data_IF_684465694173
#
_entry.id   IF_684465694173
#
_cell.length_a   1.000
_cell.length_b   1.000
_cell.length_c   1.000
_cell.angle_alpha   90.00
_cell.angle_beta   90.00
_cell.angle_gamma   90.00
#
_symmetry.space_group_name_H-M   'P 1'
#
loop_
_entity.id
_entity.type
_entity.pdbx_description
1 polymer ?
#
# COMPACT_ATOMS: atom_id res chain seq x y z
N UNK A 1 -18.70 -11.50 -13.74
CA UNK A 1 -17.43 -11.36 -12.84
C UNK A 1 -17.34 -9.47 -13.17
N UNK A 2 -17.59 -9.19 -11.97
CA UNK A 2 -16.91 -7.70 -11.82
C UNK A 2 -15.44 -7.64 -11.78
N UNK A 3 -14.91 -6.63 -12.54
CA UNK A 3 -13.62 -6.48 -12.65
C UNK A 3 -13.16 -5.07 -12.02
N UNK A 4 -12.54 -4.36 -10.80
CA UNK A 4 -12.41 -3.35 -10.71
C UNK A 4 -10.89 -2.96 -10.30
N UNK A 5 -10.27 -2.16 -10.91
CA UNK A 5 -8.71 -1.52 -11.45
C UNK A 5 -8.91 -0.48 -10.53
N UNK A 6 -7.48 -0.78 -9.68
CA UNK A 6 -7.67 0.73 -8.48
C UNK A 6 -6.10 0.77 -8.36
N UNK A 7 -5.61 2.07 -7.93
CA UNK A 7 -4.08 2.40 -7.73
C UNK A 7 -4.18 3.91 -7.06
N UNK A 8 -3.22 4.16 -6.53
CA UNK A 8 -2.29 5.37 -5.42
C UNK A 8 -1.10 4.90 -4.97
N UNK A 9 -0.84 5.90 -4.53
CA UNK A 9 -0.10 6.41 -3.26
C UNK A 9 -0.98 5.71 -1.81
N UNK A 10 0.12 5.38 -0.95
CA UNK A 10 -0.68 4.53 0.38
C UNK A 10 0.52 5.17 0.98
N UNK A 11 0.59 4.83 2.56
CA UNK A 11 1.65 5.29 3.60
C UNK A 11 1.41 4.34 4.45
N UNK A 12 3.39 3.66 4.59
CA UNK A 12 3.58 3.18 5.53
C UNK A 12 4.30 3.82 6.38
N UNK A 13 4.22 3.73 7.64
CA UNK A 13 4.97 3.75 8.92
C UNK A 13 6.27 2.75 8.97
N UNK A 14 6.99 2.42 8.98
CA UNK A 14 8.11 1.15 9.68
C UNK A 14 9.20 1.88 9.76
N UNK A 15 10.19 1.68 10.46
CA UNK A 15 11.76 0.76 10.89
C UNK A 15 12.48 -0.09 9.58
N UNK A 16 12.72 0.21 8.81
CA UNK A 16 13.41 -0.87 7.67
C UNK A 16 15.05 -1.56 8.52
N UNK A 17 15.49 -2.33 8.05
CA UNK A 17 16.30 -3.05 7.89
C UNK A 17 17.46 -2.16 8.00
N UNK A 18 18.66 -2.45 9.17
CA UNK A 18 18.95 -3.23 10.14
C UNK A 18 17.92 -3.14 11.49
N UNK A 19 17.07 -2.42 11.40
CA UNK A 19 16.10 -2.02 12.91
C UNK A 19 15.49 -3.09 13.18
N UNK A 20 14.99 -3.60 14.35
CA UNK A 20 13.96 -4.11 14.42
C UNK A 20 12.72 -3.97 13.82
N UNK A 21 11.54 -4.86 13.91
CA UNK A 21 10.80 -4.83 12.97
C UNK A 21 9.32 -3.81 14.00
N UNK A 22 9.87 -3.69 15.39
CA UNK A 22 9.17 -2.96 16.17
C UNK A 22 10.16 -1.67 16.96
N UNK A 23 11.12 -1.36 15.79
CA UNK A 23 11.64 -0.09 16.50
C UNK A 23 10.60 0.96 16.09
N UNK A 24 10.49 2.07 17.26
CA UNK A 24 9.44 2.83 16.90
C UNK A 24 10.10 4.07 16.23
N UNK A 25 11.06 4.33 16.17
CA UNK A 25 11.23 5.39 15.48
C UNK A 25 12.50 5.39 14.33
N UNK A 26 13.26 4.10 14.07
CA UNK A 26 14.03 4.16 12.86
C UNK A 26 15.20 4.77 13.41
N UNK A 27 16.37 3.72 13.63
CA UNK A 27 17.58 4.15 14.02
C UNK A 27 18.66 3.81 12.94
N UNK A 28 18.76 2.80 12.13
CA UNK A 28 19.90 2.59 11.42
C UNK A 28 19.56 2.41 9.81
N UNK A 29 18.14 2.25 10.17
CA UNK A 29 17.40 2.23 8.82
C UNK A 29 17.78 3.56 7.90
N UNK A 30 16.65 3.13 7.17
CA UNK A 30 16.57 4.57 5.32
C UNK A 30 15.28 4.95 5.76
N UNK A 31 14.54 4.60 6.88
CA UNK A 31 13.13 5.17 7.67
C UNK A 31 13.29 5.87 9.21
N UNK A 32 12.30 6.63 9.39
CA UNK A 32 12.79 7.29 10.24
C UNK A 32 11.16 7.66 10.45
N UNK A 33 11.08 8.73 12.08
CA UNK A 33 10.32 9.11 12.70
C UNK A 33 10.84 10.38 13.06
N UNK A 34 9.88 11.60 12.88
CA UNK A 34 10.53 13.05 12.85
C UNK A 34 10.65 13.66 13.86
N UNK A 35 11.28 14.52 14.64
CA UNK A 35 10.81 15.13 15.84
C UNK A 35 9.60 15.73 15.91
N UNK A 36 8.24 15.65 16.51
CA UNK A 36 7.05 15.72 16.78
C UNK A 36 5.98 14.52 15.96
N UNK A 37 6.41 13.95 15.30
CA UNK A 37 5.77 13.23 14.58
C UNK A 37 5.61 11.55 15.61
N UNK A 38 4.27 10.95 15.58
CA UNK A 38 4.01 9.89 16.35
C UNK A 38 5.07 8.65 15.89
N UNK A 39 5.32 7.97 16.81
CA UNK A 39 5.90 6.22 16.63
C UNK A 39 5.05 5.70 15.03
N UNK A 40 6.27 4.88 14.62
CA UNK A 40 6.17 4.38 13.76
C UNK A 40 5.25 3.12 13.76
N UNK A 41 4.05 3.20 13.22
CA UNK A 41 2.77 2.07 13.58
C UNK A 41 2.75 0.85 12.81
N UNK A 42 3.70 0.65 11.12
CA UNK A 42 3.77 0.11 10.17
C UNK A 42 2.55 -0.68 9.39
N UNK A 43 1.85 0.68 9.98
CA UNK A 43 0.10 0.30 9.80
C UNK A 43 0.06 1.23 8.06
N UNK A 44 -0.04 -0.19 7.09
CA UNK A 44 -0.39 0.20 5.78
C UNK A 44 -2.03 0.85 5.27
N UNK A 45 -1.78 2.31 5.09
CA UNK A 45 -2.95 3.37 5.25
C UNK A 45 -2.89 3.46 3.26
N UNK A 46 -3.79 2.95 2.91
CA UNK A 46 -4.50 3.22 1.53
C UNK A 46 -5.46 4.74 1.68
N UNK A 47 -5.38 5.73 3.05
CA UNK A 47 -6.40 6.01 3.24
C UNK A 47 -5.81 6.96 4.64
N UNK A 48 -6.60 8.24 4.56
CA UNK A 48 -6.26 9.02 5.90
C UNK A 48 -4.40 8.76 6.98
N UNK A 49 -3.44 9.31 5.77
CA UNK A 49 -2.36 8.71 6.57
C UNK A 49 -2.30 9.76 8.14
N UNK A 50 -1.15 9.38 8.75
CA UNK A 50 -0.85 9.96 9.72
C UNK A 50 0.63 10.67 9.71
N UNK A 51 0.54 11.84 10.26
CA UNK A 51 1.78 12.75 10.15
C UNK A 51 2.40 12.90 9.11
N UNK A 52 1.55 12.97 7.40
CA UNK A 52 2.13 12.74 6.53
C UNK A 52 2.76 14.67 5.88
N UNK A 53 3.97 14.09 5.53
CA UNK A 53 5.23 14.81 5.21
C UNK A 53 4.64 15.79 4.07
N UNK A 54 5.08 17.31 4.45
CA UNK A 54 4.82 18.32 3.40
C UNK A 54 6.08 17.89 2.11
N UNK A 55 5.26 17.73 1.00
CA UNK A 55 5.49 18.08 -0.09
C UNK A 55 6.16 16.49 -0.84
N UNK A 56 5.24 15.78 -0.13
CA UNK A 56 5.46 14.08 0.08
C UNK A 56 4.11 14.18 -1.40
N UNK A 57 3.94 12.71 -1.89
CA UNK A 57 2.94 12.27 -2.45
C UNK A 57 1.23 12.05 -1.84
N UNK A 58 -0.02 12.91 -2.32
CA UNK A 58 -0.85 12.85 -1.74
C UNK A 58 -1.45 11.15 -1.62
N UNK A 59 -1.21 10.74 -0.52
CA UNK A 59 -2.25 8.99 0.21
C UNK A 59 -4.14 8.98 -0.31
N UNK A 60 -3.74 8.27 -1.45
CA UNK A 60 -5.50 8.07 -1.25
C UNK A 60 -5.23 6.50 -2.57
N UNK A 61 -5.45 5.59 -2.37
CA UNK A 61 -5.47 4.71 -3.59
C UNK A 61 -7.76 4.56 -3.91
N UNK A 62 -7.73 4.77 -5.06
CA UNK A 62 -8.80 4.77 -5.52
C UNK A 62 -8.85 3.63 -6.66
N UNK A 63 -10.69 3.49 -6.99
CA UNK A 63 -10.78 2.85 -8.07
C UNK A 63 -10.66 3.79 -9.28
N UNK A 64 -10.01 3.32 -10.40
CA UNK A 64 -9.73 3.83 -12.04
C UNK A 64 -10.40 3.35 -12.69
N UNK A 65 -11.19 2.09 -12.98
CA UNK A 65 -11.62 1.36 -14.14
C UNK A 65 -12.56 0.15 -13.57
N UNK A 66 -13.79 0.47 -13.97
CA UNK A 66 -14.55 -0.92 -13.87
C UNK A 66 -15.09 -1.47 -14.81
N UNK A 67 -14.93 -3.25 -14.86
CA UNK A 67 -15.99 -3.54 -16.10
C UNK A 67 -16.51 -5.01 -15.91
N UNK A 68 -17.65 -5.17 -16.22
CA UNK A 68 -18.47 -6.08 -16.07
C UNK A 68 -18.67 -6.87 -17.08
N UNK A 69 -18.54 -8.46 -17.16
CA UNK A 69 -18.05 -9.46 -17.96
C UNK A 69 -17.20 -9.01 -19.07
N UNK A 70 -16.41 -8.55 -19.16
CA UNK A 70 -15.04 -7.71 -20.12
C UNK A 70 -15.24 -6.48 -21.19
N UNK A 71 -17.22 -6.11 -20.27
CA UNK A 71 -17.00 -4.33 -21.11
C UNK A 71 -16.92 -3.29 -20.14
N UNK A 72 -16.14 -2.68 -20.30
CA UNK A 72 -15.70 -1.75 -19.63
C UNK A 72 -17.10 -0.66 -19.59
N UNK A 73 -17.09 -0.19 -17.96
CA UNK A 73 -18.27 0.66 -17.72
C UNK A 73 -18.06 2.21 -16.74
N UNK A 74 -17.88 2.95 -18.48
CA UNK A 74 -17.41 4.38 -18.22
C UNK A 74 -17.95 5.36 -17.21
N UNK A 75 -19.37 4.71 -16.50
CA UNK A 75 -20.06 5.92 -15.95
C UNK A 75 -20.65 5.02 -14.37
N UNK A 76 -19.52 4.15 -14.03
CA UNK A 76 -19.75 3.21 -12.92
C UNK A 76 -19.73 3.93 -11.66
N UNK A 77 -20.91 3.65 -10.86
CA UNK A 77 -20.83 4.62 -9.48
C UNK A 77 -19.46 4.37 -8.61
N UNK A 78 -18.69 3.07 -8.93
CA UNK A 78 -17.68 2.88 -8.18
C UNK A 78 -16.14 3.31 -9.14
N UNK A 79 -16.53 4.35 -9.93
CA UNK A 79 -15.32 4.82 -10.55
C UNK A 79 -14.92 6.26 -9.61
N UNK A 80 -13.73 6.62 -9.31
CA UNK A 80 -13.20 7.18 -7.96
C UNK A 80 -13.29 6.66 -6.99
N UNK A 81 -14.57 5.80 -6.66
CA UNK A 81 -14.29 4.77 -5.17
C UNK A 81 -13.36 4.91 -4.30
N UNK A 82 -13.33 5.10 -3.02
CA UNK A 82 -12.28 4.73 -1.84
C UNK A 82 -11.93 3.80 -1.79
N UNK A 83 -10.42 3.26 -2.11
CA UNK A 83 -10.48 1.40 -1.79
C UNK A 83 -9.58 2.16 0.06
N UNK A 84 -9.71 1.31 0.73
CA UNK A 84 -9.61 0.79 2.13
C UNK A 84 -9.07 -0.33 2.02
N UNK A 85 -7.61 -0.53 2.91
CA UNK A 85 -7.43 -1.98 3.85
C UNK A 85 -7.52 -1.43 4.85
N UNK A 86 -8.55 -2.43 5.96
CA UNK A 86 -8.77 -2.63 7.30
C UNK A 86 -8.07 -3.22 8.15
N UNK A 87 -8.25 -3.09 9.32
CA UNK A 87 -7.95 -4.03 10.44
C UNK A 87 -6.36 -3.42 10.98
N UNK A 88 -5.88 -3.02 10.80
CA UNK A 88 -4.10 -2.13 10.75
C UNK A 88 -3.65 -3.02 10.18
N UNK A 89 -3.92 -3.24 9.07
CA UNK A 89 -2.83 -4.26 7.79
C UNK A 89 -1.34 -3.95 8.28
N UNK A 90 -0.04 -4.75 7.88
CA UNK A 90 1.13 -4.66 8.57
C UNK A 90 1.79 -5.51 7.15
N UNK A 91 2.97 -5.39 7.26
CA UNK A 91 4.23 -6.10 6.08
C UNK A 91 4.67 -7.00 6.90
N UNK A 92 4.40 -8.48 7.30
CA UNK A 92 4.64 -9.18 8.40
C UNK A 92 5.82 -10.61 7.95
N UNK A 93 7.25 -9.80 7.68
CA UNK A 93 8.24 -10.90 7.34
C UNK A 93 9.38 -11.11 8.88
N UNK A 94 8.91 -10.10 9.39
CA UNK A 94 9.65 -10.25 11.19
C UNK A 94 11.01 -10.58 10.98
N UNK A 95 11.91 -9.80 10.79
CA UNK A 95 12.87 -10.02 10.13
C UNK A 95 13.42 -11.39 9.44
N UNK A 96 12.67 -11.42 8.44
CA UNK A 96 13.46 -13.36 8.06
C UNK A 96 12.80 -14.24 8.59
N UNK A 97 11.96 -13.88 9.81
CA UNK A 97 11.56 -15.03 10.67
C UNK A 97 10.34 -15.64 9.69
N UNK A 98 9.39 -15.21 9.19
CA UNK A 98 8.43 -15.89 8.45
C UNK A 98 8.43 -16.14 6.94
N UNK A 99 9.25 -14.55 6.52
CA UNK A 99 9.88 -14.33 5.27
C UNK A 99 10.56 -13.66 4.90
N UNK A 100 11.42 -13.94 3.78
CA UNK A 100 12.29 -13.17 3.53
C UNK A 100 12.24 -11.28 3.20
N UNK A 101 12.95 -10.59 3.36
CA UNK A 101 13.04 -9.05 3.47
C UNK A 101 12.38 -8.53 2.00
N UNK A 102 11.35 -8.07 2.09
CA UNK A 102 10.34 -7.44 0.71
C UNK A 102 8.71 -8.33 0.70
N UNK A 103 9.18 -9.91 1.35
CA UNK A 103 8.38 -10.44 0.82
C UNK A 103 7.20 -11.14 1.75
N UNK A 104 6.99 -10.63 2.79
CA UNK A 104 6.37 -10.24 4.08
C UNK A 104 4.95 -10.26 3.50
N UNK A 105 4.31 -11.48 4.28
CA UNK A 105 2.83 -11.53 3.68
C UNK A 105 1.73 -9.61 4.52
N UNK A 106 0.92 -9.54 3.77
CA UNK A 106 0.12 -8.46 4.28
C UNK A 106 -0.83 -9.19 5.28
N UNK A 107 -0.92 -8.54 6.62
CA UNK A 107 -1.97 -9.04 7.85
C UNK A 107 -2.05 -8.41 8.52
N UNK A 108 -3.60 -8.03 8.66
CA UNK A 108 -4.45 -8.63 7.99
C UNK A 108 -4.58 -8.12 6.81
N UNK A 109 -5.51 -9.06 5.84
CA UNK A 109 -5.96 -8.49 4.57
C UNK A 109 -7.50 -8.35 4.27
N UNK A 110 -7.71 -7.17 4.75
CA UNK A 110 -9.88 -7.08 4.71
C UNK A 110 -9.39 -6.03 3.45
N UNK A 111 -10.21 -5.93 2.59
CA UNK A 111 -10.25 -4.93 1.87
C UNK A 111 -11.62 -4.53 1.48
N UNK A 112 -11.58 -3.18 1.58
CA UNK A 112 -13.16 -2.38 0.95
C UNK A 112 -13.45 -1.55 -0.06
N UNK A 113 -13.99 -1.61 -1.05
CA UNK A 113 -14.24 -0.77 -1.55
C UNK A 113 -15.56 0.04 -1.56
N UNK A 114 -15.82 2.09 -1.24
CA UNK A 114 -16.78 2.34 -1.05
C UNK A 114 -16.86 3.53 -1.68
N UNK A 115 -17.80 3.31 -2.37
CA UNK A 115 -18.48 5.26 -3.34
C UNK A 115 -19.89 4.83 -3.64
N UNK A 116 -20.00 6.54 -4.30
CA UNK A 116 -21.45 6.26 -5.15
C UNK A 116 -22.91 5.19 -4.19
N UNK A 117 -22.64 5.28 -3.27
CA UNK A 117 -23.83 4.28 -2.19
C UNK A 117 -23.52 2.74 -2.26
N UNK A 118 -22.68 2.45 -2.81
CA UNK A 118 -22.34 0.97 -2.86
C UNK A 118 -21.02 0.67 -1.81
N UNK A 119 -20.79 -0.46 -1.57
CA UNK A 119 -20.12 -0.85 -0.17
C UNK A 119 -19.68 -2.09 -0.80
N UNK A 120 -18.38 -2.15 -0.52
CA UNK A 120 -18.55 -4.10 -1.40
C UNK A 120 -16.84 -4.23 -0.18
N UNK A 121 -17.19 -5.51 0.55
CA UNK A 121 -16.14 -5.63 1.72
C UNK A 121 -15.64 -6.93 1.11
N UNK A 122 -14.64 -7.24 1.78
CA UNK A 122 -13.81 -8.94 2.02
C UNK A 122 -12.71 -9.09 2.93
N UNK A 123 -12.79 -10.02 3.73
CA UNK A 123 -11.50 -10.11 4.11
C UNK A 123 -10.38 -11.47 3.68
N UNK A 124 -9.42 -11.51 3.78
CA UNK A 124 -8.74 -13.20 3.40
C UNK A 124 -8.23 -13.47 4.73
N UNK A 125 -8.77 -14.65 4.65
CA UNK A 125 -8.31 -15.49 5.74
C UNK A 125 -7.27 -16.41 5.62
N UNK A 126 -6.60 -15.79 6.56
CA UNK A 126 -4.13 -16.38 6.39
C UNK A 126 -4.37 -17.88 6.93
N UNK A 127 -5.07 -18.12 7.68
CA UNK A 127 -5.04 -19.64 8.06
C UNK A 127 -6.68 -20.05 8.27
N UNK A 128 -7.46 -20.72 7.12
CA UNK A 128 -9.00 -21.01 7.74
C UNK A 128 -8.94 -21.85 8.77
N UNK A 129 -8.37 -22.56 9.00
CA UNK A 129 -8.31 -23.60 10.04
C UNK A 129 -7.97 -23.18 11.72
N UNK A 130 -7.26 -21.63 11.72
CA UNK A 130 -7.73 -21.65 13.06
C UNK A 130 -7.47 -20.08 12.63
N UNK A 131 -8.46 -19.09 12.53
CA UNK A 131 -8.26 -17.78 11.94
C UNK A 131 -7.39 -16.93 13.10
N UNK A 132 -7.45 -16.76 14.29
CA UNK A 132 -7.49 -16.45 15.46
C UNK A 132 -5.36 -17.03 15.95
N UNK A 133 -4.94 -18.03 14.89
CA UNK A 133 -3.67 -18.40 15.01
C UNK A 133 -2.65 -17.35 15.31
N UNK A 134 -1.63 -17.35 15.91
CA UNK A 134 -0.44 -16.33 15.71
C UNK A 134 -0.11 -16.83 14.72
N UNK A 135 0.77 -15.25 13.78
CA UNK A 135 1.64 -15.74 12.52
C UNK A 135 2.64 -16.56 12.71
N UNK A 136 3.65 -16.47 14.13
CA UNK A 136 4.81 -17.51 14.05
C UNK A 136 4.40 -18.89 14.23
N UNK A 137 3.04 -19.21 14.22
CA UNK A 137 2.82 -20.75 14.86
C UNK A 137 1.87 -21.30 13.45
N UNK A 138 1.32 -20.52 12.41
CA UNK A 138 0.88 -21.09 10.74
C UNK A 138 2.10 -21.53 9.57
N UNK A 139 1.79 -22.64 9.50
CA UNK A 139 2.93 -23.11 8.58
C UNK A 139 3.08 -22.17 7.08
N UNK A 140 4.34 -21.98 6.69
CA UNK A 140 5.08 -21.23 5.81
C UNK A 140 4.35 -20.92 4.72
N UNK A 141 3.65 -21.80 4.23
CA UNK A 141 3.01 -22.07 3.28
C UNK A 141 1.79 -21.01 3.23
N UNK A 142 1.23 -20.53 3.75
CA UNK A 142 0.10 -19.62 4.09
C UNK A 142 0.63 -18.46 3.96
N UNK A 143 1.72 -17.88 4.78
CA UNK A 143 2.61 -16.89 4.27
C UNK A 143 3.25 -16.69 2.80
N UNK A 144 3.46 -17.24 2.73
CA UNK A 144 3.52 -17.44 0.74
C UNK A 144 2.64 -17.51 0.15
N UNK A 145 1.73 -18.04 0.56
CA UNK A 145 0.14 -17.26 -0.41
C UNK A 145 -0.17 -15.84 -0.43
N UNK A 146 0.22 -15.57 0.77
CA UNK A 146 -0.03 -13.66 0.88
C UNK A 146 1.19 -12.84 0.72
N UNK A 147 2.01 -13.65 0.83
CA UNK A 147 3.68 -12.47 0.60
C UNK A 147 3.60 -12.10 -0.68
N UNK A 148 4.59 -11.29 -1.11
CA UNK A 148 5.49 -10.88 -2.60
C UNK A 148 5.39 -12.28 -3.33
N UNK A 149 5.34 -12.88 -4.18
CA UNK A 149 5.88 -13.71 -5.37
C UNK A 149 7.25 -13.54 -5.92
N UNK A 150 7.75 -12.49 -5.98
CA UNK A 150 8.83 -12.09 -6.40
C UNK A 150 9.60 -11.33 -5.22
N UNK A 151 11.22 -11.45 -5.04
CA UNK A 151 11.95 -10.38 -4.51
C UNK A 151 11.62 -8.75 -5.16
N UNK A 152 11.98 -7.77 -3.87
CA UNK A 152 12.26 -6.61 -4.27
C UNK A 152 12.77 -6.42 -5.85
N UNK A 153 12.28 -5.82 -6.82
CA UNK A 153 12.47 -6.04 -8.25
C UNK A 153 12.60 -4.57 -8.66
N UNK A 154 13.64 -4.09 -9.43
CA UNK A 154 13.69 -2.93 -10.21
C UNK A 154 12.89 -3.30 -11.83
N UNK A 155 12.19 -2.02 -12.00
CA UNK A 155 11.04 -2.23 -12.70
C UNK A 155 11.23 -0.36 -13.17
N UNK A 156 11.60 0.80 -14.11
CA UNK A 156 11.69 1.90 -14.08
C UNK A 156 10.65 1.99 -14.93
N UNK A 157 10.68 1.42 -15.73
CA UNK A 157 9.55 1.45 -16.67
C UNK A 157 7.68 2.06 -16.43
N UNK A 158 7.66 0.28 -15.19
CA UNK A 158 6.52 0.03 -15.11
C UNK A 158 6.21 1.80 -14.07
N UNK A 159 7.23 1.50 -13.15
CA UNK A 159 7.02 2.57 -12.13
C UNK A 159 6.76 4.28 -13.07
N UNK A 160 7.48 4.19 -13.55
CA UNK A 160 7.35 5.82 -14.13
C UNK A 160 6.02 5.89 -14.70
N UNK A 161 5.29 4.92 -15.24
CA UNK A 161 4.07 4.61 -15.80
C UNK A 161 3.32 4.80 -15.04
N UNK A 162 3.24 4.31 -13.96
CA UNK A 162 2.05 4.12 -12.52
C UNK A 162 2.77 5.66 -12.01
N UNK A 163 3.26 6.52 -11.34
CA UNK A 163 3.66 7.38 -10.74
C UNK A 163 3.81 8.74 -11.42
N UNK A 164 4.58 8.76 -12.62
CA UNK A 164 4.74 9.80 -13.50
C UNK A 164 6.71 10.24 -12.70
N UNK A 165 6.90 9.32 -12.01
CA UNK A 165 8.15 9.51 -11.58
C UNK A 165 9.18 9.28 -12.88
N UNK A 166 9.69 9.73 -13.44
CA UNK A 166 10.34 9.24 -14.92
C UNK A 166 12.07 8.92 -14.23
N UNK A 167 12.46 10.36 -13.44
CA UNK A 167 13.47 10.26 -12.73
C UNK A 167 13.66 10.74 -11.02
N UNK A 168 13.74 9.45 -10.53
CA UNK A 168 13.70 9.37 -9.28
C UNK A 168 14.84 10.46 -8.45
N UNK A 169 16.04 11.17 -8.73
CA UNK A 169 17.48 11.64 -8.44
C UNK A 169 16.60 13.17 -8.99
N UNK A 170 15.80 13.40 -9.74
CA UNK A 170 15.01 14.39 -10.37
C UNK A 170 13.99 15.00 -9.24
N UNK A 171 13.28 14.10 -9.15
CA UNK A 171 12.07 13.99 -8.10
C UNK A 171 12.57 14.66 -6.39
N UNK A 172 13.67 13.76 -6.06
CA UNK A 172 14.29 14.02 -4.94
C UNK A 172 14.67 15.03 -4.75
N UNK A 173 15.12 15.79 -5.53
CA UNK A 173 16.22 17.41 -5.25
C UNK A 173 15.10 18.04 -5.55
N UNK A 174 14.35 18.12 -6.12
CA UNK A 174 13.04 18.94 -6.62
C UNK A 174 12.65 19.41 -4.97
N UNK A 175 11.57 18.75 -4.17
CA UNK A 175 11.58 18.03 -3.16
C UNK A 175 12.59 18.63 -2.16
N UNK A 176 13.83 18.42 -2.30
CA UNK A 176 15.01 18.81 -0.99
C UNK A 176 14.92 20.54 -1.56
N UNK A 177 14.80 21.41 -2.46
CA UNK A 177 14.59 22.42 -3.09
C UNK A 177 13.83 23.42 -1.90
N UNK A 178 12.33 22.59 -1.89
CA UNK A 178 10.81 22.89 -1.28
C UNK A 178 11.38 22.98 0.22
N UNK A 179 11.99 21.67 0.67
CA UNK A 179 12.45 21.82 2.28
C UNK A 179 13.26 23.04 2.70
N UNK A 180 14.51 23.09 1.85
CA UNK A 180 15.43 24.05 2.01
C UNK A 180 14.54 25.24 1.91
N UNK A 181 13.82 26.04 1.24
CA UNK A 181 13.08 27.28 1.60
C UNK A 181 12.02 27.26 2.56
N UNK A 182 11.47 26.00 2.62
CA UNK A 182 10.48 25.75 4.17
C UNK A 182 11.70 26.05 5.72
N UNK A 183 12.92 25.86 5.61
CA UNK A 183 13.71 25.59 6.69
C UNK A 183 14.14 27.20 7.31
N UNK A 184 14.17 28.31 5.67
CA UNK A 184 14.88 29.37 5.90
C UNK A 184 13.62 30.29 6.14
N UNK A 185 12.49 29.71 6.27
CA UNK A 185 11.31 30.41 6.86
C UNK A 185 11.05 30.30 8.42
N UNK A 186 11.58 28.79 8.57
CA UNK A 186 11.11 28.25 10.17
C UNK A 186 11.68 29.06 11.10
N UNK A 187 11.21 29.50 12.23
CA UNK A 187 12.25 29.56 13.60
C UNK A 187 11.96 28.62 14.69
N UNK A 188 11.13 27.81 14.87
CA UNK A 188 10.50 26.60 15.78
C UNK A 188 11.88 25.45 15.58
N UNK A 189 12.28 25.25 16.48
CA UNK A 189 12.97 24.46 17.02
C UNK A 189 13.16 22.82 16.55
N UNK A 190 11.86 22.62 16.70
CA UNK A 190 11.30 21.43 16.24
C UNK A 190 11.32 21.14 14.99
N UNK A 191 10.33 22.07 14.10
CA UNK A 191 10.36 21.86 12.55
C UNK A 191 11.70 22.08 11.71
N UNK A 192 12.67 22.74 12.55
CA UNK A 192 13.93 23.21 12.13
C UNK A 192 14.49 21.29 11.72
N UNK A 193 14.47 20.94 13.03
CA UNK A 193 15.70 19.89 12.84
C UNK A 193 14.93 19.00 12.14
N UNK A 194 13.16 18.95 12.39
CA UNK A 194 12.68 17.92 11.16
C UNK A 194 13.17 18.15 9.73
N UNK A 195 13.03 19.13 9.42
CA UNK A 195 13.59 19.74 7.95
C UNK A 195 15.17 19.12 7.77
N UNK A 196 16.10 19.60 8.59
CA UNK A 196 17.38 19.24 8.70
C UNK A 196 17.42 17.85 8.24
N UNK A 197 16.63 16.81 8.92
CA UNK A 197 16.87 15.22 9.03
C UNK A 197 16.37 14.80 7.49
N UNK A 198 15.21 15.49 7.00
CA UNK A 198 14.52 15.41 5.85
C UNK A 198 15.80 15.27 4.77
N UNK A 199 15.87 17.08 4.51
CA UNK A 199 17.02 17.37 3.70
C UNK A 199 18.43 16.48 3.51
N UNK A 200 19.14 16.32 4.88
CA UNK A 200 20.11 15.32 4.89
C UNK A 200 19.74 13.97 4.52
N UNK A 201 18.78 13.26 4.42
CA UNK A 201 18.24 11.85 3.68
C UNK A 201 18.05 12.40 1.93
N UNK A 202 17.05 13.44 1.54
CA UNK A 202 17.17 13.55 0.00
C UNK A 202 18.57 13.96 -0.88
N UNK A 203 19.46 14.28 0.37
CA UNK A 203 20.95 14.61 -0.21
C UNK A 203 22.03 13.57 -0.68
N UNK A 204 21.12 12.35 -0.27
CA UNK A 204 21.80 11.00 -0.46
C UNK A 204 21.12 10.80 -2.03
N UNK A 205 22.15 10.50 -3.15
CA UNK A 205 22.29 10.78 -4.70
C UNK A 205 22.04 9.75 -5.07
N UNK A 206 23.52 8.61 -4.17
CA UNK A 206 23.41 7.45 -4.51
C UNK A 206 22.15 6.67 -5.03
N UNK A 207 22.31 6.11 -6.73
CA UNK A 207 20.84 5.31 -7.14
C UNK A 207 20.89 4.01 -6.86
N UNK A 208 22.45 3.57 -5.78
CA UNK A 208 22.39 1.86 -5.38
C UNK A 208 21.90 2.32 -3.99
N UNK A 209 21.63 3.02 -3.42
CA UNK A 209 21.10 2.94 -1.68
C UNK A 209 20.01 2.88 -2.06
N UNK A 210 19.20 2.06 -1.03
CA UNK A 210 18.26 1.77 -1.05
C UNK A 210 16.90 3.02 -0.81
N UNK A 211 17.46 4.13 -0.14
CA UNK A 211 16.77 5.19 -0.30
C UNK A 211 16.33 6.30 -1.31
N UNK A 212 17.10 5.79 -2.42
CA UNK A 212 16.96 6.09 -3.77
C UNK A 212 16.54 5.24 -4.67
N UNK A 213 16.97 3.76 -4.62
CA UNK A 213 16.70 2.73 -5.22
C UNK A 213 15.09 2.38 -5.05
N UNK A 214 14.77 2.75 -4.05
CA UNK A 214 13.18 2.36 -3.32
C UNK A 214 12.07 2.61 -4.61
N UNK A 215 12.12 4.13 -4.68
CA UNK A 215 11.87 4.75 -6.05
C UNK A 215 11.53 3.83 -7.60
N UNK A 216 12.45 2.94 -7.50
CA UNK A 216 12.25 1.96 -8.93
C UNK A 216 11.84 0.47 -8.18
N UNK A 217 11.98 0.00 -7.13
CA UNK A 217 11.72 -1.35 -6.26
C UNK A 217 10.04 -1.38 -6.21
N UNK A 218 9.59 -2.51 -6.64
CA UNK A 218 8.45 -3.03 -6.58
C UNK A 218 8.08 -4.80 -6.15
N UNK A 219 6.93 -5.12 -5.40
CA UNK A 219 6.96 -6.56 -5.06
C UNK A 219 5.70 -7.00 -5.63
N UNK A 220 5.33 -8.51 -6.12
CA UNK A 220 4.01 -8.28 -6.48
C UNK A 220 3.49 -9.40 -5.80
N UNK A 221 1.91 -9.21 -5.43
CA UNK A 221 1.18 -9.97 -4.64
C UNK A 221 0.01 -10.51 -5.44
N UNK A 222 -0.25 -12.02 -5.34
CA UNK A 222 -1.23 -12.52 -6.17
C UNK A 222 -2.54 -13.36 -5.29
N UNK A 223 -3.34 -13.30 -4.84
CA UNK A 223 -4.22 -14.67 -4.13
C UNK A 223 -5.21 -14.31 -4.32
N UNK A 224 -6.07 -15.42 -4.03
CA UNK A 224 -7.78 -15.78 -3.60
C UNK A 224 -8.61 -14.78 -2.38
N UNK A 225 -9.01 -14.27 -2.13
CA UNK A 225 -9.64 -13.32 -1.03
C UNK A 225 -10.88 -14.41 -0.55
N UNK A 226 -10.65 -15.51 0.42
CA UNK A 226 -11.14 -16.17 0.80
C UNK A 226 -12.29 -16.52 1.89
N UNK A 227 -12.14 -15.22 2.48
CA UNK A 227 -12.95 -15.24 3.86
C UNK A 227 -14.68 -14.44 4.02
N UNK A 228 -14.76 -13.93 5.00
CA UNK A 228 -16.62 -13.01 5.23
C UNK A 228 -16.46 -11.70 3.86
N UNK A 229 -17.56 -11.96 2.98
CA UNK A 229 -17.48 -11.00 1.95
C UNK A 229 -19.46 -10.28 2.79
N UNK A 230 -19.13 -8.88 2.19
CA UNK A 230 -20.29 -7.99 2.93
C UNK A 230 -20.37 -7.33 1.45
N UNK A 231 -21.78 -6.85 1.00
CA UNK A 231 -22.01 -5.65 -0.56
C UNK A 231 -23.24 -5.29 0.37
N UNK A 232 -23.22 -3.70 0.34
CA UNK A 232 -24.28 -2.96 0.31
C UNK A 232 -24.63 -2.24 -0.93
N UNK A 233 -26.26 -2.67 -1.66
CA UNK A 233 -25.72 -2.01 -3.13
C UNK A 233 -27.12 -2.17 -2.37
N UNK A 234 -28.29 -0.83 -2.09
CA UNK A 234 -29.76 -0.92 -2.24
C UNK A 234 -29.84 -0.26 -3.72
N UNK A 235 -29.83 0.27 -3.86
CA UNK A 235 -30.06 0.58 -5.42
C UNK A 235 -29.57 -0.10 -6.81
N UNK A 236 -29.02 -1.44 -6.47
CA UNK A 236 -28.39 -2.49 -7.71
C UNK A 236 -27.79 -1.45 -8.34
N UNK A 237 -26.84 -0.98 -8.11
CA UNK A 237 -26.10 0.27 -8.94
C UNK A 237 -24.53 -0.44 -9.42
N UNK A 238 -24.56 -2.09 -8.61
CA UNK A 238 -23.22 -3.13 -8.95
C UNK A 238 -23.54 -3.63 -10.54
N UNK A 239 -24.83 -3.02 -11.40
CA UNK A 239 -25.04 -3.89 -12.51
C UNK A 239 -25.37 -5.29 -12.50
N UNK A 240 -24.73 -6.32 -11.15
CA UNK A 240 -24.81 -7.54 -11.50
C UNK A 240 -24.94 -7.71 -9.71
N UNK A 241 -25.41 -9.23 -9.29
CA UNK A 241 -25.81 -9.81 -7.94
C UNK A 241 -24.39 -10.41 -7.85
N UNK A 242 -23.42 -9.90 -6.58
CA UNK A 242 -22.26 -10.87 -6.19
C UNK A 242 -22.51 -12.16 -5.90
N UNK A 243 -21.50 -12.58 -5.93
CA UNK A 243 -21.66 -14.47 -5.48
C UNK A 243 -20.60 -14.20 -4.21
N UNK A 244 -21.08 -14.29 -2.85
CA UNK A 244 -20.18 -14.06 -1.45
C UNK A 244 -19.37 -15.16 -1.08
N UNK A 245 -19.95 -16.64 -2.05
CA UNK A 245 -19.23 -17.70 -1.72
C UNK A 245 -17.92 -18.35 -2.33
N UNK A 246 -17.96 -17.77 -4.02
CA UNK A 246 -16.87 -17.56 -4.02
C UNK A 246 -15.78 -17.18 -4.06
N UNK A 247 -14.44 -17.52 -4.17
CA UNK A 247 -13.20 -16.76 -3.76
C UNK A 247 -13.36 -15.45 -4.91
N UNK A 248 -12.60 -14.58 -4.12
CA UNK A 248 -12.16 -13.22 -5.46
C UNK A 248 -10.32 -13.09 -5.60
N UNK A 249 -10.54 -13.54 -6.82
CA UNK A 249 -8.75 -12.96 -7.27
C UNK A 249 -8.26 -11.65 -7.33
N UNK A 250 -7.14 -11.51 -6.92
CA UNK A 250 -6.81 -10.10 -6.46
C UNK A 250 -5.56 -9.99 -6.77
N UNK A 251 -4.80 -9.46 -7.62
CA UNK A 251 -3.71 -9.05 -7.75
C UNK A 251 -3.13 -7.99 -7.92
N UNK A 252 -1.51 -7.20 -7.44
CA UNK A 252 -1.40 -6.15 -7.44
C UNK A 252 0.21 -6.20 -6.87
N UNK A 253 0.70 -4.91 -6.93
CA UNK A 253 1.80 -4.73 -6.78
C UNK A 253 2.14 -3.35 -6.01
N UNK A 254 3.39 -3.37 -4.92
CA UNK A 254 3.40 -2.27 -4.09
C UNK A 254 4.75 -2.19 -4.05
N UNK A 255 4.99 -0.84 -4.33
CA UNK A 255 6.78 -0.49 -4.62
C UNK A 255 6.64 1.35 -4.85
N UNK A 256 7.48 1.75 -5.32
CA UNK A 256 8.00 3.14 -5.43
C UNK A 256 8.32 3.94 -4.55
N UNK A 257 8.95 3.10 -3.27
CA UNK A 257 8.70 3.65 -2.45
C UNK A 257 9.77 5.04 -1.66
N UNK A 258 9.26 5.72 -1.40
CA UNK A 258 9.24 7.23 -1.00
C UNK A 258 9.88 7.38 0.58
N UNK A 259 11.11 7.19 0.39
CA UNK A 259 11.90 6.94 2.26
C UNK A 259 11.73 8.14 2.97
N UNK A 260 11.53 9.39 2.08
CA UNK A 260 11.41 11.03 3.11
C UNK A 260 9.93 10.91 3.43
N UNK A 261 9.14 10.38 2.20
CA UNK A 261 7.27 10.62 2.42
C UNK A 261 6.80 9.40 3.41
N UNK A 262 7.95 8.22 3.73
CA UNK A 262 6.98 6.79 3.96
C UNK A 262 5.59 6.61 3.59
N UNK A 263 6.19 7.04 2.01
CA UNK A 263 4.88 6.59 0.89
C UNK A 263 5.24 5.41 0.06
N UNK A 264 4.47 4.56 -0.31
CA UNK A 264 4.44 3.72 -1.56
C UNK A 264 3.27 3.90 -2.66
N UNK A 265 3.71 3.69 -4.11
CA UNK A 265 2.73 3.42 -5.26
C UNK A 265 1.99 1.79 -4.78
N UNK A 266 0.63 1.99 -4.53
CA UNK A 266 0.74 0.38 -5.59
C UNK A 266 -0.72 0.31 -6.14
N UNK A 267 -0.90 -0.79 -7.37
CA UNK A 267 -1.84 -0.29 -8.66
C UNK A 267 -1.89 -1.87 -8.48
N UNK A 268 -3.37 -2.23 -8.36
CA UNK A 268 -4.10 -3.84 -8.77
C UNK A 268 -5.02 -3.66 -9.34
N UNK A 269 -6.13 -5.35 -9.35
CA UNK A 269 -7.19 -5.47 -9.91
C UNK A 269 -7.76 -6.56 -8.47
N UNK A 270 -9.02 -6.53 -8.29
CA UNK A 270 -9.96 -7.69 -7.98
C UNK A 270 -10.97 -8.14 -8.92
N UNK A 271 -10.93 -9.09 -8.63
CA UNK A 271 -12.00 -9.69 -10.03
C UNK A 271 -13.16 -10.34 -8.51
N UNK A 272 -14.22 -9.71 -8.45
CA UNK A 272 -15.40 -10.24 -8.20
C UNK A 272 -16.32 -10.92 -8.60
N UNK A 273 -16.44 -12.81 -8.57
CA UNK A 273 -17.46 -13.65 -8.88
C UNK A 273 -18.90 -12.47 -8.60
N UNK A 274 -19.47 -12.71 -9.89
CA UNK A 274 -20.89 -12.91 -10.12
C UNK A 274 -21.94 -13.77 -10.10
N UNK A 275 -23.12 -13.68 -8.73
CA UNK A 275 -24.04 -14.54 -9.05
C UNK A 275 -24.82 -15.17 -10.53
N UNK A 276 -25.06 -16.59 -10.97
CA UNK A 276 -25.33 -16.98 -12.19
C UNK A 276 -26.67 -16.05 -11.82
N UNK A 277 -27.62 -15.68 -12.69
CA UNK A 277 -28.82 -15.85 -12.93
C UNK A 277 -29.84 -16.66 -12.59
N UNK A 278 -30.63 -16.93 -11.18
CA UNK A 278 -31.22 -18.12 -11.01
C UNK A 278 -32.58 -18.20 -12.50
N UNK A 279 -32.57 -18.85 -12.97
CA UNK A 279 -33.49 -19.06 -14.02
C UNK A 279 -34.64 -19.11 -13.43
#
# INVERSE_FOLDING_TARGET
MLIVDFDGWFQCRLATDPDPTDELRGASGFTFALPGEPDLDRIIRFQDPVAPRSHGPAVGVRVKRVSLDGQLLSDHPLLGARVDLLGEPKFESRNYVLRDSGQGAIAPFHLRISGGGIAVEREDLLYPADPFRRLHEIPAAFHARRGSLIPLTVDRIKIADATGIADPAAYRRRRRELLEADLRRTEDPVVRAALGKRIAELSITDPDRLQVAGLTLYGDYRFAINGPASVVDPDRLLGAAIDPEEDWPIAFWMGAWDSDALCGWMRGMLSIPCATASE
#
